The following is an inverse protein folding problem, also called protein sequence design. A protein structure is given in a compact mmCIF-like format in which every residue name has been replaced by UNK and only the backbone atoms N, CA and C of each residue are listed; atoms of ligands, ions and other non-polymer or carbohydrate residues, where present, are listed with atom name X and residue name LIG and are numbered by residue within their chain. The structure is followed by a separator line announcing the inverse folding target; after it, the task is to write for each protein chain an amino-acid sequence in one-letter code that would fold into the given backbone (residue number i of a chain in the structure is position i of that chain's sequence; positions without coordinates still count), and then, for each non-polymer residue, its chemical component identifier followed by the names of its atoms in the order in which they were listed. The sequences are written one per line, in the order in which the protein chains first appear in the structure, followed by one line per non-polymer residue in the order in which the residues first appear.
data_IF_030174000899
#
_entry.id   IF_030174000899
#
_cell.length_a   1.000
_cell.length_b   1.000
_cell.length_c   1.000
_cell.angle_alpha   90.00
_cell.angle_beta   90.00
_cell.angle_gamma   90.00
#
_symmetry.space_group_name_H-M   'P 1'
#
loop_
_entity.id
_entity.type
_entity.pdbx_description
1 polymer ?
#
# COMPACT_ATOMS: atom_id res chain seq x y z
N UNK A 1 12.54 7.43 -1.83
CA UNK A 1 10.98 6.99 -3.12
C UNK A 1 10.28 5.91 -2.92
N UNK A 2 9.05 5.97 -3.17
CA UNK A 2 8.08 4.68 -2.69
C UNK A 2 7.91 4.24 -4.30
N UNK A 3 8.22 3.50 -4.59
CA UNK A 3 8.38 2.50 -6.03
C UNK A 3 7.32 1.49 -6.37
N UNK A 4 6.49 1.57 -7.18
CA UNK A 4 5.61 0.15 -7.03
C UNK A 4 6.18 -0.56 -7.93
N UNK A 5 5.17 -2.19 -8.12
CA UNK A 5 5.73 -3.24 -8.73
C UNK A 5 4.24 -3.12 -9.66
N UNK A 6 4.63 -4.30 -10.41
CA UNK A 6 3.34 -4.89 -11.16
C UNK A 6 2.30 -5.83 -10.33
N UNK A 7 1.23 -4.57 -9.94
CA UNK A 7 0.36 -4.94 -8.97
C UNK A 7 -0.50 -6.50 -9.52
N UNK A 8 -0.55 -6.43 -11.23
CA UNK A 8 -1.31 -7.55 -11.87
C UNK A 8 -0.63 -9.22 -11.01
N UNK A 9 0.65 -8.84 -10.94
CA UNK A 9 1.46 -10.48 -10.41
C UNK A 9 0.60 -10.37 -9.17
N UNK A 10 0.71 -9.66 -7.82
CA UNK A 10 0.17 -9.77 -6.63
C UNK A 10 -1.83 -9.54 -6.87
N UNK A 11 -2.30 -9.21 -7.60
CA UNK A 11 -3.45 -10.08 -8.12
C UNK A 11 -3.69 -11.45 -8.13
N UNK A 12 -3.14 -11.69 -9.15
CA UNK A 12 -3.05 -13.38 -9.39
C UNK A 12 -2.86 -14.47 -8.04
N UNK A 13 -1.67 -13.99 -7.32
CA UNK A 13 -1.67 -14.45 -6.27
C UNK A 13 -2.63 -14.54 -5.25
N UNK A 14 -2.94 -12.97 -4.89
CA UNK A 14 -4.39 -12.82 -4.23
C UNK A 14 -5.62 -13.74 -4.33
N UNK A 15 -5.67 -13.91 -5.37
CA UNK A 15 -6.99 -14.87 -5.65
C UNK A 15 -7.16 -16.22 -5.18
N UNK A 16 -5.78 -16.67 -4.68
CA UNK A 16 -5.57 -18.02 -4.29
C UNK A 16 -4.92 -18.05 -2.52
N UNK A 17 -4.08 -16.91 -2.20
CA UNK A 17 -3.48 -16.65 -1.15
C UNK A 17 -4.02 -14.95 -0.12
N UNK A 18 -3.99 -15.75 1.07
CA UNK A 18 -4.12 -14.22 1.56
C UNK A 18 -2.76 -13.74 1.63
N UNK A 19 -2.67 -12.16 1.36
CA UNK A 19 -1.50 -11.58 0.85
C UNK A 19 -1.45 -10.49 1.80
N UNK A 20 -0.52 -10.29 2.33
CA UNK A 20 0.10 -8.89 2.70
C UNK A 20 0.67 -7.79 1.51
N UNK A 21 0.47 -7.07 1.21
CA UNK A 21 1.25 -6.34 -0.28
C UNK A 21 1.96 -5.05 0.60
N UNK A 22 3.18 -5.34 0.12
CA UNK A 22 4.80 -4.27 0.30
C UNK A 22 4.89 -3.61 -0.86
N UNK A 23 5.75 -2.45 -0.89
CA UNK A 23 6.29 -1.94 -1.69
C UNK A 23 5.80 -0.75 -2.32
N UNK A 24 5.94 0.53 -2.73
CA UNK A 24 5.37 1.64 -3.23
C UNK A 24 4.02 1.89 -3.19
N UNK A 25 3.75 1.25 -1.98
CA UNK A 25 2.46 2.37 -1.33
C UNK A 25 2.62 3.70 -0.93
N UNK A 26 1.49 4.27 -1.21
CA UNK A 26 1.57 5.71 -0.97
C UNK A 26 -0.32 5.92 -0.67
N UNK A 27 -0.20 7.27 0.16
CA UNK A 27 -1.64 7.64 0.25
C UNK A 27 -2.54 7.86 -1.01
N UNK A 28 -2.16 8.13 -2.13
CA UNK A 28 -2.69 8.60 -3.33
C UNK A 28 -2.88 7.52 -3.94
N UNK A 29 -1.95 6.52 -3.97
CA UNK A 29 -2.34 5.02 -4.33
C UNK A 29 -3.08 3.64 -3.41
N UNK A 30 -3.18 3.91 -2.40
CA UNK A 30 -3.01 3.01 -1.50
C UNK A 30 -4.72 2.12 -1.79
N UNK A 31 -5.56 2.97 -2.32
CA UNK A 31 -7.24 2.82 -2.04
C UNK A 31 -7.35 1.90 -3.73
N UNK A 32 -6.19 2.35 -5.12
CA UNK A 32 -6.72 1.82 -5.94
C UNK A 32 -6.10 0.26 -6.11
N UNK A 33 -4.58 0.29 -4.90
CA UNK A 33 -3.79 -1.00 -4.87
C UNK A 33 -4.79 -1.90 -4.50
N UNK A 34 -5.14 -1.72 -3.46
CA UNK A 34 -5.79 -2.15 -2.16
C UNK A 34 -7.61 -2.74 -2.61
N UNK A 35 -8.02 -2.29 -3.59
CA UNK A 35 -9.14 -2.36 -4.29
C UNK A 35 -9.05 -3.46 -5.47
N UNK A 36 -7.75 -3.23 -5.92
CA UNK A 36 -7.53 -4.38 -7.21
C UNK A 36 -7.25 -5.85 -6.40
N UNK A 37 -5.91 -5.75 -5.82
CA UNK A 37 -5.23 -6.75 -5.28
C UNK A 37 -6.06 -7.26 -3.80
N UNK A 38 -6.80 -7.04 -2.99
CA UNK A 38 -7.64 -7.18 -1.99
C UNK A 38 -6.63 -8.30 -0.77
N UNK A 39 -5.45 -7.61 -0.38
CA UNK A 39 -4.75 -7.76 0.41
C UNK A 39 -5.21 -8.04 1.74
N UNK A 40 -4.88 -9.28 2.58
CA UNK A 40 -5.39 -8.79 3.92
C UNK A 40 -4.75 -8.09 5.00
N UNK A 41 -3.64 -7.15 3.92
CA UNK A 41 -2.96 -6.09 4.80
C UNK A 41 -1.78 -5.42 4.24
N UNK A 42 -1.78 -4.40 4.53
CA UNK A 42 -0.72 -3.84 3.55
C UNK A 42 0.25 -3.21 4.68
N UNK A 43 1.48 -3.27 3.78
CA UNK A 43 2.85 -2.99 4.69
C UNK A 43 3.50 -1.36 4.05
N UNK A 44 3.71 -0.26 4.89
CA UNK A 44 4.12 1.08 4.03
C UNK A 44 5.59 1.23 4.58
N UNK A 45 6.40 1.60 3.89
CA UNK A 45 8.03 2.12 4.52
C UNK A 45 7.89 3.34 4.03
N UNK A 46 8.63 3.97 2.86
CA UNK A 46 9.09 4.93 2.05
C UNK A 46 8.04 5.97 1.96
N UNK A 47 6.87 5.54 1.50
CA UNK A 47 5.29 6.14 1.34
C UNK A 47 5.00 6.73 2.47
N UNK A 48 5.30 6.73 3.30
CA UNK A 48 4.85 7.79 4.72
C UNK A 48 5.49 7.94 5.34
N UNK A 49 7.15 8.33 4.76
CA UNK A 49 7.73 9.09 5.66
C UNK A 49 8.23 10.99 4.35
N UNK A 50 8.43 11.39 5.54
CA UNK A 50 8.50 12.85 5.06
C UNK A 50 10.26 13.23 5.64
N UNK A 51 11.17 13.73 5.46
CA UNK A 51 12.66 13.82 6.05
C UNK A 51 12.86 12.41 6.57
N UNK A 52 13.08 11.41 6.09
CA UNK A 52 13.35 10.00 6.39
C UNK A 52 12.89 9.53 7.71
N UNK A 53 11.83 10.18 7.80
CA UNK A 53 10.98 9.91 9.70
C UNK A 53 9.52 9.60 8.62
N UNK A 54 9.20 8.95 9.67
CA UNK A 54 7.64 8.38 9.30
C UNK A 54 6.63 9.45 9.70
N UNK A 55 6.06 10.39 9.14
CA UNK A 55 5.06 11.25 9.22
C UNK A 55 3.68 10.93 9.50
N UNK A 56 2.98 11.57 11.00
CA UNK A 56 2.09 10.76 11.13
C UNK A 56 0.58 11.37 10.43
N UNK A 57 0.72 12.35 9.84
CA UNK A 57 -0.26 12.98 8.97
C UNK A 57 -0.50 11.87 7.83
N UNK A 58 0.82 11.07 7.12
CA UNK A 58 0.78 10.66 6.08
C UNK A 58 0.27 9.89 6.36
N UNK A 59 0.40 8.46 7.64
CA UNK A 59 0.13 7.57 7.94
C UNK A 59 -1.50 7.55 8.42
N UNK A 60 -1.91 8.56 8.90
CA UNK A 60 -3.43 9.28 8.97
C UNK A 60 -4.15 9.44 7.46
N UNK A 61 -3.53 9.44 6.63
CA UNK A 61 -3.94 9.68 4.82
C UNK A 61 -3.90 8.44 4.25
N UNK A 62 -3.06 7.75 4.33
CA UNK A 62 -3.38 5.83 4.60
C UNK A 62 -4.55 5.34 4.63
N UNK A 63 -4.94 5.91 6.23
CA UNK A 63 -6.00 4.66 6.83
C UNK A 63 -7.33 5.40 6.17
N UNK A 64 -6.83 6.79 6.44
CA UNK A 64 -8.37 7.33 5.94
C UNK A 64 -8.98 6.96 4.27
N UNK A 65 -8.02 6.74 3.79
CA UNK A 65 -8.42 6.39 2.36
C UNK A 65 -8.47 5.27 1.97
N UNK A 66 -8.54 3.70 3.14
CA UNK A 66 -9.14 2.91 3.38
C UNK A 66 -10.59 2.76 4.02
N UNK A 67 -11.19 3.70 4.51
CA UNK A 67 -12.11 3.60 4.73
C UNK A 67 -13.63 4.35 3.73
#
# INVERSE_FOLDING_TARGET
VAETHDHRVSEIISKKFDVVLAGGITFENVRKIVNSVKPVGIDVSSGVELNNRKNELLIKKICHNLI
#
